data_IF_833604865827
#
_entry.id   IF_833604865827
#
_cell.length_a   1.000
_cell.length_b   1.000
_cell.length_c   1.000
_cell.angle_alpha   90.00
_cell.angle_beta   90.00
_cell.angle_gamma   90.00
#
_symmetry.space_group_name_H-M   'P 1'
#
loop_
_entity.id
_entity.type
_entity.pdbx_description
1 polymer ?
#
# COMPACT_ATOMS: atom_id res chain seq x y z
N UNK A 1 -15.02 -6.58 9.06
CA UNK A 1 -15.47 -5.51 8.38
C UNK A 1 -16.03 -6.17 7.52
N UNK A 2 -17.86 -5.49 7.36
CA UNK A 2 -18.52 -5.97 6.43
C UNK A 2 -17.73 -5.68 4.52
N UNK A 3 -17.30 -6.10 3.90
CA UNK A 3 -17.07 -5.87 2.07
C UNK A 3 -18.18 -6.47 1.34
N UNK A 4 -19.03 -6.82 1.85
CA UNK A 4 -20.35 -7.60 0.84
C UNK A 4 -21.04 -7.34 -0.46
N UNK A 5 -20.24 -7.87 -1.48
CA UNK A 5 -21.09 -7.17 -2.63
C UNK A 5 -19.37 -6.57 -3.51
N UNK A 6 -18.35 -5.93 -2.88
CA UNK A 6 -17.12 -5.65 -3.26
C UNK A 6 -16.21 -6.03 -3.76
N UNK A 7 -15.62 -5.63 -4.43
CA UNK A 7 -14.13 -5.94 -4.72
C UNK A 7 -12.63 -5.20 -5.05
N UNK A 8 -11.90 -5.66 -4.44
CA UNK A 8 -10.68 -5.48 -4.52
C UNK A 8 -9.77 -5.43 -5.35
N UNK A 9 -8.85 -4.10 -5.57
CA UNK A 9 -7.62 -4.73 -6.25
C UNK A 9 -6.21 -4.47 -5.04
N UNK A 10 -5.29 -5.64 -4.99
CA UNK A 10 -4.60 -5.46 -3.72
C UNK A 10 -3.28 -5.56 -4.63
N UNK A 11 -2.23 -4.10 -4.69
CA UNK A 11 -0.65 -4.40 -5.34
C UNK A 11 0.03 -4.52 -4.47
N UNK A 12 0.69 -5.31 -4.36
CA UNK A 12 1.93 -6.59 -3.54
C UNK A 12 0.88 -6.82 -2.66
N UNK A 13 0.09 -7.66 -2.99
CA UNK A 13 -0.43 -8.51 -2.13
C UNK A 13 -0.31 -10.26 -2.31
N UNK A 14 0.76 -10.41 -2.46
CA UNK A 14 1.71 -11.63 -2.61
C UNK A 14 1.98 -12.12 -0.69
N UNK A 15 2.47 -10.92 -0.14
CA UNK A 15 3.52 -11.27 0.75
C UNK A 15 2.77 -10.13 1.41
N UNK A 16 3.76 -10.12 2.92
CA UNK A 16 3.79 -9.25 4.02
C UNK A 16 1.98 -8.27 4.37
N UNK A 17 2.22 -7.13 4.73
CA UNK A 17 1.07 -6.50 4.63
C UNK A 17 -0.02 -6.64 3.62
N UNK A 18 0.18 -6.53 2.54
CA UNK A 18 -0.59 -6.79 1.03
C UNK A 18 -1.26 -8.05 1.42
N UNK A 19 -0.70 -9.15 1.28
CA UNK A 19 -1.30 -10.32 2.21
C UNK A 19 -2.31 -10.56 3.51
N UNK A 20 -2.31 -9.66 4.19
CA UNK A 20 -3.07 -9.85 5.47
C UNK A 20 -4.22 -8.72 5.22
N UNK A 21 -3.79 -7.74 3.81
CA UNK A 21 -5.49 -6.67 3.71
C UNK A 21 -5.85 -8.22 2.35
N UNK A 22 -5.44 -8.87 2.01
CA UNK A 22 -6.12 -9.71 1.16
C UNK A 22 -6.47 -11.04 1.94
N UNK A 23 -6.27 -11.08 3.00
CA UNK A 23 -6.67 -11.81 4.06
C UNK A 23 -8.39 -11.63 4.66
N UNK A 24 -7.95 -10.17 5.38
CA UNK A 24 -9.38 -9.70 5.85
C UNK A 24 -10.22 -9.26 4.72
N UNK A 25 -10.30 -9.18 3.45
CA UNK A 25 -11.30 -8.56 2.47
C UNK A 25 -12.02 -9.98 2.17
N UNK A 26 -11.40 -10.97 1.95
CA UNK A 26 -11.67 -12.12 2.09
C UNK A 26 -12.58 -12.97 2.88
N UNK A 27 -12.04 -12.70 4.28
CA UNK A 27 -12.57 -12.68 5.11
C UNK A 27 -14.15 -12.08 5.26
N UNK A 28 -13.98 -10.89 4.85
CA UNK A 28 -15.59 -9.78 4.83
C UNK A 28 -16.26 -10.31 3.87
N UNK A 29 -16.19 -11.38 2.85
CA UNK A 29 -16.85 -12.23 2.14
C UNK A 29 -16.60 -11.61 1.04
N UNK A 30 -15.60 -10.93 0.09
CA UNK A 30 -15.37 -10.38 -1.11
C UNK A 30 -14.11 -10.67 -1.92
N UNK A 31 -14.63 -10.81 -2.94
CA UNK A 31 -13.33 -11.26 -4.06
C UNK A 31 -12.16 -10.30 -3.89
N UNK A 32 -11.19 -10.77 -4.34
CA UNK A 32 -9.50 -9.83 -4.29
C UNK A 32 -8.99 -10.02 -5.79
N UNK A 33 -8.35 -9.35 -6.06
CA UNK A 33 -7.43 -9.28 -7.49
C UNK A 33 -5.97 -9.03 -6.34
N UNK A 34 -5.03 -10.01 -6.24
CA UNK A 34 -3.63 -9.41 -6.17
C UNK A 34 -3.56 -8.64 -7.40
N UNK A 35 -2.38 -7.72 -7.50
CA UNK A 35 -1.67 -7.64 -8.48
C UNK A 35 -0.25 -7.23 -7.97
N UNK A 36 0.39 -8.09 -8.83
CA UNK A 36 1.86 -8.43 -7.76
C UNK A 36 2.76 -8.99 -9.16
N UNK A 37 4.20 -8.83 -8.69
CA UNK A 37 4.93 -9.19 -9.66
C UNK A 37 5.63 -11.10 -9.59
N UNK A 38 5.55 -10.80 -8.06
CA UNK A 38 5.76 -12.48 -8.15
C UNK A 38 4.49 -13.09 -8.01
N UNK A 39 4.86 -14.07 -8.87
CA UNK A 39 3.72 -15.12 -9.24
C UNK A 39 3.58 -16.37 -8.06
N UNK A 40 4.51 -16.57 -8.30
CA UNK A 40 4.60 -17.67 -7.02
C UNK A 40 4.20 -17.72 -5.82
N UNK A 41 4.42 -16.37 -5.16
CA UNK A 41 3.47 -15.89 -3.72
C UNK A 41 2.46 -15.75 -4.11
N UNK A 42 1.99 -15.48 -5.29
CA UNK A 42 0.62 -14.72 -5.28
C UNK A 42 -0.09 -16.13 -5.61
N UNK A 43 0.22 -16.96 -6.47
CA UNK A 43 -0.36 -18.82 -6.43
C UNK A 43 0.06 -19.70 -4.69
N UNK A 44 0.68 -18.96 -3.97
CA UNK A 44 0.31 -20.01 -3.20
C UNK A 44 -0.36 -18.85 -2.15
N UNK A 45 -1.15 -17.76 -2.07
CA UNK A 45 -1.54 -16.78 -1.34
C UNK A 45 -3.15 -17.59 -2.16
N UNK A 46 -3.16 -17.62 -3.45
CA UNK A 46 -4.82 -18.43 -3.78
C UNK A 46 -4.94 -19.67 -3.44
N UNK A 47 -3.66 -20.36 -3.15
CA UNK A 47 -4.09 -22.04 -2.72
C UNK A 47 -4.99 -22.01 -1.32
N UNK A 48 -3.92 -20.50 -0.26
CA UNK A 48 -4.28 -20.69 1.11
C UNK A 48 -6.10 -20.00 1.30
N UNK A 49 -6.54 -19.10 0.34
CA UNK A 49 -7.47 -18.18 -0.11
C UNK A 49 -9.16 -18.70 -0.68
N UNK A 50 -8.37 -19.70 -1.37
CA UNK A 50 -9.48 -20.32 -2.43
C UNK A 50 -9.90 -19.66 -3.69
N UNK A 51 -10.89 -19.30 -3.99
CA UNK A 51 -11.40 -19.02 -5.42
C UNK A 51 -11.89 -17.21 -5.38
N UNK A 52 -11.52 -17.38 -3.95
CA UNK A 52 -11.93 -15.60 -3.71
C UNK A 52 -11.24 -14.96 -4.41
N UNK A 53 -9.98 -15.55 -4.34
CA UNK A 53 -8.72 -14.53 -4.53
C UNK A 53 -8.11 -14.83 -6.39
N UNK A 54 -7.67 -13.77 -7.04
CA UNK A 54 -7.42 -13.97 -8.55
C UNK A 54 -5.93 -13.44 -8.54
N UNK A 55 -5.27 -13.33 -9.29
CA UNK A 55 -4.06 -12.70 -10.01
C UNK A 55 -3.93 -12.22 -11.17
N UNK A 56 -3.56 -11.00 -11.31
CA UNK A 56 -2.99 -10.81 -12.38
C UNK A 56 -1.59 -10.31 -12.11
N UNK A 57 -0.60 -10.36 -13.18
CA UNK A 57 0.62 -9.73 -12.80
C UNK A 57 0.85 -8.59 -13.45
N UNK A 58 1.63 -7.97 -12.22
CA UNK A 58 1.43 -6.41 -12.79
C UNK A 58 3.20 -5.79 -12.20
N UNK A 59 3.62 -5.44 -12.95
CA UNK A 59 5.42 -4.42 -12.54
C UNK A 59 4.83 -3.09 -12.39
N UNK A 60 5.26 -2.47 -11.31
CA UNK A 60 4.84 -1.27 -10.96
C UNK A 60 6.25 -0.48 -11.32
N UNK A 61 7.21 -1.09 -11.94
CA UNK A 61 8.01 -0.20 -12.46
C UNK A 61 7.83 -0.01 -13.65
N UNK A 62 6.94 -0.25 -14.66
CA UNK A 62 6.31 -0.63 -15.71
C UNK A 62 5.33 0.24 -16.17
N UNK A 63 5.37 1.23 -16.70
CA UNK A 63 3.63 2.05 -17.07
C UNK A 63 2.96 1.01 -17.63
N UNK A 64 3.45 0.87 -18.76
CA UNK A 64 2.78 -0.32 -20.14
C UNK A 64 2.46 -1.17 -19.61
N UNK A 65 2.68 -2.18 -18.78
CA UNK A 65 2.62 -3.60 -17.82
C UNK A 65 1.04 -2.73 -16.93
N UNK A 66 1.68 -1.53 -16.13
CA UNK A 66 0.47 -0.87 -15.29
C UNK A 66 -0.67 -1.04 -16.03
N UNK A 67 -0.59 -0.34 -17.24
CA UNK A 67 -1.78 -0.18 -18.14
C UNK A 67 -2.63 -1.46 -18.88
N UNK A 68 -1.79 -1.84 -18.67
CA UNK A 68 -2.18 -3.58 -20.00
C UNK A 68 -3.34 -3.83 -18.67
N UNK A 69 -2.26 -4.38 -17.18
CA UNK A 69 -2.80 -5.18 -16.18
C UNK A 69 -4.52 -3.91 -16.14
N UNK A 70 -4.24 -3.12 -15.76
CA UNK A 70 -5.70 -2.43 -14.90
C UNK A 70 -6.58 -2.55 -16.47
N UNK A 71 -6.35 -2.54 -17.48
CA UNK A 71 -7.38 -2.65 -18.25
C UNK A 71 -8.27 -3.98 -18.40
N UNK A 72 -7.05 -5.05 -18.42
CA UNK A 72 -7.36 -6.22 -18.29
C UNK A 72 -8.31 -6.29 -16.64
N UNK A 73 -8.14 -5.94 -15.88
CA UNK A 73 -8.91 -6.11 -14.81
C UNK A 73 -10.13 -4.81 -14.76
N UNK A 74 -10.32 -3.93 -14.90
CA UNK A 74 -11.29 -2.72 -15.22
C UNK A 74 -12.52 -3.19 -16.57
N UNK A 75 -12.23 -4.03 -17.69
CA UNK A 75 -13.08 -4.57 -18.12
C UNK A 75 -13.69 -5.62 -18.29
N UNK A 76 -13.21 -6.21 -17.10
CA UNK A 76 -14.57 -7.10 -16.39
C UNK A 76 -16.04 -7.27 -15.76
N UNK A 77 -16.29 -7.93 -16.17
CA UNK A 77 -18.22 -7.84 -15.88
C UNK A 77 -18.54 -7.43 -14.72
N UNK A 78 -17.62 -8.09 -13.09
CA UNK A 78 -17.71 -7.26 -11.77
C UNK A 78 -17.03 -6.17 -11.53
N UNK A 79 -17.83 -5.21 -10.59
CA UNK A 79 -17.27 -3.99 -10.49
C UNK A 79 -16.48 -4.20 -9.52
N UNK A 80 -15.13 -3.05 -9.54
CA UNK A 80 -13.75 -2.85 -8.95
C UNK A 80 -14.35 -1.56 -7.48
N UNK A 81 -14.42 -1.56 -6.61
CA UNK A 81 -14.57 -1.08 -5.21
C UNK A 81 -13.58 -0.31 -4.68
N UNK A 82 -12.44 -1.00 -4.70
CA UNK A 82 -11.64 -0.70 -3.54
C UNK A 82 -10.11 -0.53 -4.76
N UNK A 83 -9.17 -0.19 -4.32
CA UNK A 83 -7.66 0.01 -4.37
C UNK A 83 -6.96 0.01 -3.49
N UNK A 84 -5.96 -0.51 -3.47
CA UNK A 84 -5.04 -0.70 -2.00
C UNK A 84 -3.48 -0.71 -2.81
N UNK A 85 -2.53 0.49 -2.30
CA UNK A 85 -1.41 0.28 -2.91
C UNK A 85 -0.73 0.06 -2.18
N UNK A 86 -0.39 -1.36 -2.02
CA UNK A 86 0.37 -1.75 -0.90
C UNK A 86 1.94 -2.26 -1.32
N UNK A 87 1.86 -2.74 -2.97
CA UNK A 87 3.52 -2.78 -3.34
C UNK A 87 4.26 -1.60 -2.84
N UNK A 88 5.75 -1.60 -2.83
CA UNK A 88 6.78 -0.66 -2.67
C UNK A 88 8.08 -1.48 -2.91
N UNK A 89 8.98 -0.45 -2.86
CA UNK A 89 10.57 -1.17 -2.54
C UNK A 89 10.88 -0.25 -1.52
N UNK A 90 12.57 -0.65 -0.36
CA UNK A 90 12.99 -0.09 0.06
C UNK A 90 14.48 0.57 -0.79
N UNK A 91 14.84 1.55 -0.13
CA UNK A 91 16.32 2.11 -0.63
C UNK A 91 17.07 2.05 0.78
N UNK A 92 17.97 1.90 1.40
CA UNK A 92 18.66 1.93 2.91
C UNK A 92 19.96 2.66 2.85
N UNK A 93 20.53 2.97 1.75
CA UNK A 93 22.02 3.77 1.12
C UNK A 93 22.08 5.02 1.56
N UNK A 94 22.62 5.21 2.45
CA UNK A 94 23.62 6.88 2.79
C UNK A 94 22.94 7.65 1.95
N UNK A 95 22.97 8.76 1.39
CA UNK A 95 23.04 9.65 0.67
C UNK A 95 24.30 9.92 -0.24
N UNK A 96 25.66 10.17 0.13
CA UNK A 96 26.20 10.32 -0.36
C UNK A 96 26.68 8.83 -0.86
N UNK A 97 26.14 7.68 -1.21
CA UNK A 97 25.82 6.53 -1.88
C UNK A 97 24.85 5.50 -2.61
N UNK A 98 23.80 6.90 -2.46
CA UNK A 98 22.79 6.70 -3.37
C UNK A 98 23.22 6.98 -4.54
N UNK A 99 22.95 6.04 -6.24
CA UNK A 99 22.85 6.29 -7.14
C UNK A 99 21.75 6.63 -7.78
N UNK A 100 22.14 7.60 -9.18
CA UNK A 100 20.80 8.18 -9.74
C UNK A 100 19.67 6.78 -10.10
N UNK A 101 20.30 6.04 -10.84
CA UNK A 101 19.32 4.72 -10.90
C UNK A 101 18.88 3.94 -10.01
N UNK A 102 19.02 4.18 -8.44
CA UNK A 102 18.47 3.80 -7.16
C UNK A 102 17.32 5.10 -6.77
N UNK A 103 17.59 5.75 -7.06
CA UNK A 103 16.62 6.96 -6.93
C UNK A 103 15.45 6.83 -7.72
N UNK A 104 15.75 6.78 -9.15
CA UNK A 104 14.63 6.89 -9.72
C UNK A 104 13.89 5.68 -9.81
N UNK A 105 14.75 3.98 -9.90
CA UNK A 105 13.69 3.00 -9.55
C UNK A 105 13.03 3.04 -8.43
N UNK A 106 13.38 3.57 -6.96
CA UNK A 106 12.66 3.73 -5.96
C UNK A 106 11.53 4.47 -6.09
N UNK A 107 11.38 5.61 -6.89
CA UNK A 107 10.32 6.93 -7.35
C UNK A 107 9.25 6.51 -8.16
N UNK A 108 10.35 5.74 -9.38
CA UNK A 108 8.90 5.14 -10.36
C UNK A 108 8.27 3.91 -9.68
N UNK A 109 8.69 3.37 -8.85
CA UNK A 109 8.26 1.86 -8.04
C UNK A 109 7.15 2.58 -7.10
N UNK A 110 7.74 2.93 -6.23
CA UNK A 110 6.66 3.94 -5.20
C UNK A 110 5.99 5.14 -5.11
N UNK A 111 6.25 5.63 -6.16
CA UNK A 111 5.36 6.89 -6.31
C UNK A 111 4.50 6.78 -7.54
N UNK A 112 5.67 6.67 -8.89
CA UNK A 112 4.98 6.68 -9.95
C UNK A 112 4.22 5.74 -10.21
N UNK A 113 4.23 4.72 -10.23
CA UNK A 113 3.47 3.13 -10.17
C UNK A 113 2.27 3.53 -9.42
N UNK A 114 2.17 4.13 -8.25
CA UNK A 114 0.91 4.20 -7.72
C UNK A 114 0.24 5.33 -8.21
N UNK A 115 0.86 6.30 -8.88
CA UNK A 115 -0.34 7.35 -9.59
C UNK A 115 -0.64 6.37 -10.75
N UNK A 116 -0.07 6.03 -11.47
CA UNK A 116 -0.30 4.56 -12.93
C UNK A 116 -1.42 4.34 -12.09
N UNK A 117 -1.31 3.24 -11.56
CA UNK A 117 -2.83 2.25 -10.85
C UNK A 117 -4.00 3.61 -10.66
N UNK A 118 -3.64 4.86 -9.75
CA UNK A 118 -5.01 6.01 -9.63
C UNK A 118 -5.32 6.13 -11.13
N UNK A 119 -4.35 6.46 -11.65
CA UNK A 119 -4.76 7.41 -12.78
C UNK A 119 -5.64 6.35 -13.88
N UNK A 120 -5.63 4.73 -13.67
CA UNK A 120 -6.40 4.01 -14.36
C UNK A 120 -8.08 3.99 -14.09
N UNK A 121 -7.74 3.98 -12.76
CA UNK A 121 -8.75 3.58 -11.86
C UNK A 121 -9.61 4.80 -11.50
N UNK A 122 -9.34 5.80 -11.09
CA UNK A 122 -9.94 7.60 -11.33
C UNK A 122 -11.27 7.49 -12.10
N UNK A 123 -10.87 7.72 -13.51
CA UNK A 123 -11.79 7.70 -14.16
C UNK A 123 -13.05 6.61 -14.30
N UNK A 124 -12.79 5.31 -13.85
CA UNK A 124 -13.91 3.57 -13.95
C UNK A 124 -14.59 3.93 -12.32
N UNK A 125 -13.98 4.87 -11.51
CA UNK A 125 -14.29 5.52 -9.96
C UNK A 125 -15.69 6.55 -10.46
N UNK A 126 -14.99 7.49 -10.58
CA UNK A 126 -15.92 8.37 -11.56
C UNK A 126 -17.16 7.85 -11.95
N UNK A 127 -17.12 7.28 -12.92
CA UNK A 127 -18.36 6.36 -14.13
C UNK A 127 -19.07 5.65 -12.99
N UNK A 128 -18.03 4.72 -11.97
CA UNK A 128 -19.05 4.21 -11.05
C UNK A 128 -19.47 4.46 -10.00
N UNK A 129 -19.63 6.15 -10.16
CA UNK A 129 -20.44 6.37 -8.34
C UNK A 129 -19.70 6.30 -7.37
N UNK A 130 -18.50 6.48 -7.57
CA UNK A 130 -17.38 6.18 -6.33
C UNK A 130 -16.66 4.85 -6.15
N UNK A 131 -15.78 4.97 -5.32
CA UNK A 131 -14.30 4.04 -4.76
C UNK A 131 -13.63 4.13 -3.86
N UNK A 132 -13.27 3.40 -3.45
CA UNK A 132 -11.56 3.80 -2.11
C UNK A 132 -10.65 3.32 -2.58
N UNK A 133 -9.50 4.57 -2.30
CA UNK A 133 -8.25 4.09 -2.82
C UNK A 133 -7.29 4.35 -1.21
N UNK A 134 -6.85 3.17 -0.93
CA UNK A 134 -5.49 3.37 0.23
C UNK A 134 -4.58 3.23 -0.09
N UNK A 135 -3.58 4.10 0.40
CA UNK A 135 -1.95 4.44 -0.09
C UNK A 135 -1.29 3.45 0.92
N UNK A 136 -0.20 2.66 0.78
CA UNK A 136 0.37 2.54 1.56
C UNK A 136 1.90 3.19 1.82
N UNK A 137 1.77 4.39 3.18
CA UNK A 137 3.03 5.08 2.83
C UNK A 137 3.93 4.30 3.93
N UNK A 138 4.38 5.20 5.12
CA UNK A 138 5.61 5.11 5.83
C UNK A 138 5.81 6.34 6.60
N UNK A 139 6.25 6.02 8.02
CA UNK A 139 6.52 7.04 9.31
C UNK A 139 8.25 7.81 8.26
N UNK A 140 8.24 7.16 7.28
CA UNK A 140 9.94 7.67 6.87
C UNK A 140 9.11 8.90 6.01
N UNK A 141 8.25 8.79 5.27
CA UNK A 141 7.85 10.34 4.71
C UNK A 141 7.48 11.21 5.71
N UNK A 142 7.08 11.07 6.83
CA UNK A 142 7.02 12.00 8.21
C UNK A 142 8.33 12.43 8.85
N UNK A 143 9.80 11.56 9.20
CA UNK A 143 10.69 11.75 9.59
C UNK A 143 11.79 11.78 9.55
N UNK A 144 11.42 11.65 7.37
CA UNK A 144 12.80 12.07 6.45
C UNK A 144 13.70 10.71 6.19
N UNK A 145 13.19 9.42 6.81
CA UNK A 145 13.77 8.80 6.56
C UNK A 145 14.14 8.13 8.34
N UNK A 146 15.38 7.25 7.93
CA UNK A 146 15.85 6.56 9.73
C UNK A 146 16.72 5.26 9.54
N UNK A 147 16.72 4.45 10.00
CA UNK A 147 17.76 3.05 9.60
C UNK A 147 17.14 1.97 8.94
N UNK A 148 15.90 2.59 8.24
CA UNK A 148 15.10 1.85 7.23
C UNK A 148 14.45 2.48 6.43
N UNK A 149 15.22 2.65 5.38
CA UNK A 149 14.82 3.78 3.78
C UNK A 149 14.82 5.20 4.15
N UNK A 150 16.18 5.54 3.22
CA UNK A 150 16.97 6.79 3.46
C UNK A 150 16.18 7.30 2.54
N UNK A 151 16.99 8.61 1.80
CA UNK A 151 16.30 10.01 0.65
C UNK A 151 15.22 9.74 -0.27
N UNK A 152 15.64 8.23 -0.40
CA UNK A 152 15.01 8.11 -2.01
C UNK A 152 13.46 7.75 -1.05
N UNK A 153 13.67 6.23 -0.16
CA UNK A 153 12.44 5.85 -0.02
C UNK A 153 11.72 7.26 0.66
N UNK A 154 11.96 8.25 1.75
CA UNK A 154 11.30 8.33 2.14
C UNK A 154 10.41 9.65 1.32
N UNK A 155 11.18 10.43 0.53
CA UNK A 155 10.62 10.94 -0.85
C UNK A 155 10.08 10.67 -1.59
N UNK A 156 9.83 9.68 -2.01
CA UNK A 156 9.08 8.72 -2.74
C UNK A 156 7.62 8.64 -1.76
N UNK A 157 7.60 8.57 -0.65
CA UNK A 157 6.50 8.28 0.65
C UNK A 157 5.64 9.22 1.08
N UNK A 158 6.81 10.57 1.09
CA UNK A 158 6.57 11.97 1.07
C UNK A 158 5.36 12.30 0.09
N UNK A 159 6.19 12.02 -1.13
CA UNK A 159 5.39 12.41 -2.52
C UNK A 159 3.93 11.50 -2.60
N UNK A 160 4.02 10.42 -2.31
CA UNK A 160 2.51 9.34 -2.04
C UNK A 160 1.54 10.38 -0.89
N UNK A 161 1.85 10.57 0.03
CA UNK A 161 0.81 11.58 0.71
C UNK A 161 0.13 12.90 0.34
N UNK A 162 1.61 13.30 -0.15
CA UNK A 162 0.81 14.71 -1.34
C UNK A 162 -0.30 14.20 -2.75
N UNK A 163 -0.28 13.45 -3.09
CA UNK A 163 -0.61 12.96 -4.58
C UNK A 163 -2.12 12.08 -3.31
N UNK A 164 -1.83 11.37 -2.75
CA UNK A 164 -3.41 11.10 -1.87
C UNK A 164 -4.10 12.12 -1.31
N UNK A 165 -3.71 13.47 -0.24
CA UNK A 165 -4.47 14.42 -0.34
C UNK A 165 -5.21 15.11 -1.96
N UNK A 166 -4.34 15.30 -3.03
CA UNK A 166 -4.54 15.59 -4.19
C UNK A 166 -6.11 14.97 -4.76
N UNK A 167 -5.85 13.50 -4.77
CA UNK A 167 -6.66 12.88 -5.10
C UNK A 167 -7.85 12.58 -4.53
N UNK A 168 -7.91 13.03 -3.04
CA UNK A 168 -8.72 13.03 -1.94
C UNK A 168 -9.88 14.30 -2.37
N UNK A 169 -8.73 15.63 -2.84
CA UNK A 169 -9.76 16.75 -3.09
C UNK A 169 -10.05 16.74 -4.47
N UNK A 170 -9.85 16.12 -5.48
CA UNK A 170 -10.04 16.49 -7.06
C UNK A 170 -11.47 15.07 -6.63
N UNK A 171 -11.71 13.87 -5.99
CA UNK A 171 -12.22 12.85 -6.20
C UNK A 171 -13.53 12.74 -4.83
N UNK A 172 -13.74 13.84 -4.04
CA UNK A 172 -14.82 13.77 -3.38
C UNK A 172 -16.04 13.87 -3.90
N UNK A 173 -16.22 14.85 -4.63
CA UNK A 173 -17.16 15.35 -5.59
C UNK A 173 -17.99 14.15 -6.14
N UNK A 174 -17.04 13.01 -6.17
CA UNK A 174 -17.59 11.71 -7.43
C UNK A 174 -17.85 11.13 -6.36
N UNK A 175 -17.79 10.76 -4.50
CA UNK A 175 -17.63 9.77 -4.19
C UNK A 175 -16.19 8.78 -4.39
N UNK A 176 -14.67 9.19 -4.18
CA UNK A 176 -14.06 9.00 -4.16
C UNK A 176 -13.17 9.23 -3.36
N UNK A 177 -12.68 8.19 -1.99
CA UNK A 177 -11.89 8.68 -1.23
C UNK A 177 -10.77 7.86 -1.38
N UNK A 178 -9.88 8.95 -0.43
CA UNK A 178 -8.12 8.55 -0.81
C UNK A 178 -7.79 8.95 0.40
N UNK A 179 -7.47 7.29 0.93
CA UNK A 179 -6.81 7.89 2.28
C UNK A 179 -5.31 7.15 2.27
N UNK A 180 -4.13 7.78 3.22
CA UNK A 180 -3.24 6.62 3.47
C UNK A 180 -2.56 6.36 4.90
N UNK A 181 -1.84 4.88 5.13
CA UNK A 181 -1.65 4.71 5.93
C UNK A 181 0.24 4.65 6.22
N UNK A 182 0.15 5.48 7.53
CA UNK A 182 2.44 5.34 7.88
C UNK A 182 2.38 4.20 8.83
N UNK A 183 3.11 3.00 8.01
CA UNK A 183 3.24 2.08 9.31
C UNK A 183 4.84 2.28 9.68
N UNK A 184 5.15 2.33 10.96
CA UNK A 184 6.44 2.05 11.18
C UNK A 184 7.19 0.88 11.00
N UNK A 185 7.78 -0.07 11.85
CA UNK A 185 8.51 -0.88 11.88
C UNK A 185 8.00 -2.26 11.73
N UNK A 186 7.50 -2.63 10.80
CA UNK A 186 6.55 -3.98 10.25
C UNK A 186 7.66 -5.03 10.12
N UNK A 187 7.28 -6.06 10.91
CA UNK A 187 7.68 -7.62 10.24
C UNK A 187 7.33 -8.07 9.17
N UNK A 188 8.31 -8.37 7.77
CA UNK A 188 8.00 -8.29 6.33
C UNK A 188 8.93 -8.79 6.24
N UNK A 189 8.77 -9.54 4.91
CA UNK A 189 10.30 -9.51 4.20
C UNK A 189 10.83 -8.62 3.57
N UNK A 190 10.94 -7.04 3.40
CA UNK A 190 11.30 -6.37 3.25
C UNK A 190 12.00 -5.48 4.54
N UNK A 191 11.47 -6.23 5.16
CA UNK A 191 12.37 -5.75 6.65
C UNK A 191 13.27 -6.12 7.29
N UNK A 192 13.44 -7.64 6.63
CA UNK A 192 14.26 -8.66 6.85
C UNK A 192 15.88 -8.62 7.63
N UNK A 193 16.30 -7.74 6.42
CA UNK A 193 17.68 -7.28 6.72
C UNK A 193 17.98 -6.29 7.92
N UNK A 194 16.82 -5.58 8.42
CA UNK A 194 16.96 -4.95 9.65
C UNK A 194 17.00 -5.98 10.53
N UNK A 195 15.82 -7.00 10.94
CA UNK A 195 15.27 -8.14 11.56
C UNK A 195 16.52 -8.57 12.51
N UNK A 196 17.58 -9.26 10.71
CA UNK A 196 19.02 -10.11 11.16
C UNK A 196 20.03 -9.29 12.13
N UNK A 197 20.42 -7.57 12.13
CA UNK A 197 20.97 -6.80 12.74
C UNK A 197 20.03 -6.46 14.28
N UNK A 198 20.51 -7.77 15.10
CA UNK A 198 19.69 -7.45 16.31
C UNK A 198 20.16 -5.91 17.19
N UNK A 199 21.12 -5.18 16.73
CA UNK A 199 21.54 -4.06 17.88
C UNK A 199 20.44 -2.77 17.09
N UNK A 200 20.60 -2.69 15.50
CA UNK A 200 19.69 -2.10 14.47
C UNK A 200 18.20 -2.11 14.84
N UNK A 201 17.78 -3.55 14.90
CA UNK A 201 16.51 -3.73 15.35
C UNK A 201 16.19 -3.00 16.85
N UNK A 202 16.51 -3.35 17.68
CA UNK A 202 16.90 -3.43 19.12
C UNK A 202 16.23 -1.51 19.51
N UNK A 203 17.33 -0.73 18.33
CA UNK A 203 17.40 0.67 18.24
C UNK A 203 16.13 1.38 18.08
N UNK A 204 15.46 0.90 16.68
CA UNK A 204 14.37 0.87 16.09
C UNK A 204 13.17 0.80 16.87
N UNK A 205 13.09 -0.81 17.59
CA UNK A 205 12.00 -0.80 18.63
C UNK A 205 11.98 0.17 19.87
N UNK A 206 13.32 0.30 20.97
CA UNK A 206 13.45 1.68 21.36
C UNK A 206 12.71 3.03 21.03
N UNK A 207 12.71 4.07 20.05
CA UNK A 207 12.11 4.32 19.14
C UNK A 207 10.52 4.43 19.25
N UNK A 208 9.84 3.48 19.28
CA UNK A 208 8.55 2.65 19.42
C UNK A 208 8.39 2.89 20.64
N UNK A 209 7.03 4.11 21.28
CA UNK A 209 6.26 3.99 22.47
C UNK A 209 5.90 2.56 22.45
N UNK A 210 5.39 1.89 21.81
CA UNK A 210 4.63 0.37 22.05
C UNK A 210 5.79 -0.35 22.28
N UNK A 211 7.20 -0.24 22.16
CA UNK A 211 8.14 -1.07 22.14
C UNK A 211 8.04 -2.23 21.91
N UNK A 212 7.61 -2.87 20.40
CA UNK A 212 7.32 -3.86 19.74
C UNK A 212 7.54 -3.76 18.38
N UNK A 213 7.76 -4.46 17.41
CA UNK A 213 7.40 -4.32 15.96
C UNK A 213 5.93 -4.50 15.77
N UNK A 214 5.73 -3.73 15.12
CA UNK A 214 4.34 -4.27 14.66
C UNK A 214 3.85 -5.77 13.52
N UNK A 215 3.09 -6.26 13.50
CA UNK A 215 2.70 -7.43 12.93
C UNK A 215 1.67 -6.70 11.61
N UNK A 216 2.09 -7.73 10.46
CA UNK A 216 1.48 -7.12 9.35
C UNK A 216 -0.39 -6.47 9.27
N UNK A 217 -0.71 -7.84 10.26
CA UNK A 217 -2.16 -7.77 10.29
C UNK A 217 -2.56 -6.20 11.05
N UNK A 218 -1.78 -5.66 12.16
CA UNK A 218 -2.04 -4.59 12.99
C UNK A 218 -1.89 -3.80 11.82
N UNK A 219 -1.03 -3.64 10.74
CA UNK A 219 -1.02 -2.33 9.81
C UNK A 219 -2.37 -2.86 8.73
N UNK A 220 -2.80 -3.94 8.54
CA UNK A 220 -3.59 -4.67 7.82
C UNK A 220 -5.19 -3.87 8.22
N UNK A 221 -5.44 -4.24 9.59
CA UNK A 221 -6.59 -3.38 10.50
C UNK A 221 -6.89 -1.97 9.73
N UNK A 222 -5.96 -0.92 10.08
CA UNK A 222 -6.00 0.66 9.58
C UNK A 222 -6.35 0.69 7.65
N UNK A 223 -5.92 -0.07 7.24
CA UNK A 223 -6.30 -0.53 5.70
C UNK A 223 -7.47 -0.73 5.40
N UNK A 224 -8.00 -1.99 6.03
CA UNK A 224 -9.24 -2.20 5.93
C UNK A 224 -10.05 -1.45 6.53
N UNK A 225 -10.13 -0.65 7.63
CA UNK A 225 -10.76 0.62 8.53
C UNK A 225 -10.80 1.27 7.17
N UNK A 226 -9.83 1.81 6.59
CA UNK A 226 -10.22 3.32 5.55
C UNK A 226 -10.65 2.73 4.13
N UNK A 227 -10.44 1.41 3.79
CA UNK A 227 -10.98 0.71 2.65
C UNK A 227 -12.71 0.10 2.91
N UNK A 228 -13.03 0.73 4.33
CA UNK A 228 -14.50 0.15 4.29
C UNK A 228 -15.34 1.36 4.80
N UNK A 229 -17.05 0.82 4.84
CA UNK A 229 -17.75 2.12 5.01
C UNK A 229 -17.80 2.78 6.24
N UNK A 230 -17.09 2.03 6.95
CA UNK A 230 -16.72 2.51 8.57
C UNK A 230 -16.19 4.30 8.42
N UNK A 231 -15.20 4.44 7.66
CA UNK A 231 -14.45 5.52 7.41
C UNK A 231 -15.11 6.51 6.03
N UNK A 232 -16.61 6.46 6.76
CA UNK A 232 -17.50 7.36 5.23
C UNK A 232 -17.44 8.92 5.19
N UNK A 233 -16.54 9.26 6.10
CA UNK A 233 -16.61 10.93 6.19
C UNK A 233 -14.52 10.99 6.63
N UNK A 234 -14.18 10.66 5.60
CA UNK A 234 -12.46 10.10 6.25
C UNK A 234 -11.96 9.98 4.61
N UNK A 235 -11.92 11.24 3.98
CA UNK A 235 -10.70 11.36 3.02
C UNK A 235 -9.33 12.37 2.89
N UNK A 236 -8.63 11.75 2.53
CA UNK A 236 -7.20 12.64 2.62
C UNK A 236 -6.67 12.86 3.76
N UNK A 237 -6.55 11.57 4.83
CA UNK A 237 -6.25 11.40 5.61
C UNK A 237 -4.59 10.34 5.38
N UNK A 238 -3.81 10.62 5.97
CA UNK A 238 -2.33 10.49 6.69
C UNK A 238 -2.40 9.90 7.76
N UNK A 239 -2.65 8.49 7.86
CA UNK A 239 -3.15 7.96 9.34
C UNK A 239 -2.06 7.16 9.90
N UNK A 240 -1.55 7.48 10.76
CA UNK A 240 -0.06 6.80 11.70
C UNK A 240 -0.60 5.48 12.47
N UNK A 241 -0.13 4.27 11.42
CA UNK A 241 0.09 2.73 12.29
C UNK A 241 1.41 2.54 12.66
N UNK A 242 2.32 3.42 13.54
CA UNK A 242 3.40 3.56 14.02
C UNK A 242 3.66 3.15 15.15
N UNK A 243 2.83 2.40 16.35
CA UNK A 243 3.47 2.59 17.85
C UNK A 243 3.88 3.74 18.43
N UNK A 244 3.27 4.59 17.96
CA UNK A 244 3.82 6.40 18.36
C UNK A 244 5.12 6.73 18.26
N UNK A 245 5.59 6.40 17.34
CA UNK A 245 6.64 7.29 16.65
C UNK A 245 6.57 8.71 16.35
N UNK A 246 5.65 8.78 15.42
CA UNK A 246 5.97 10.73 15.02
C UNK A 246 4.95 11.08 15.79
N UNK A 247 3.91 11.24 17.00
CA UNK A 247 3.49 11.42 17.57
C UNK A 247 2.63 12.70 17.19
N UNK A 248 2.64 13.29 15.88
CA UNK A 248 2.36 14.48 14.82
C UNK A 248 1.22 14.54 14.43
N UNK A 249 -0.38 14.15 15.34
CA UNK A 249 -1.37 14.70 14.82
C UNK A 249 -1.81 16.05 15.29
#
# INVERSE_FOLDING_TARGET
MDFTGKRAIVTGGANGIGKEVVRGIVEGGVSVIIADLNEAAARATIAEFGPAVDFVHMDLGDHEAIETAMQSILSRPERVDILVNCAGVISAKPFDQLSYEEWERTIRINLTGCFSTISQIFPYFKQASGGRIVNVSSVAAKLGGGLLGTAAYASSKAGLNGLTKAIAKEGGKYGIYCNAVCPSFTRTEMTTVLSEDAEKSQRVISMIPLGKRAEPVEIAQMILFFASDLASFITGEIGDCDGGITLDG
#
